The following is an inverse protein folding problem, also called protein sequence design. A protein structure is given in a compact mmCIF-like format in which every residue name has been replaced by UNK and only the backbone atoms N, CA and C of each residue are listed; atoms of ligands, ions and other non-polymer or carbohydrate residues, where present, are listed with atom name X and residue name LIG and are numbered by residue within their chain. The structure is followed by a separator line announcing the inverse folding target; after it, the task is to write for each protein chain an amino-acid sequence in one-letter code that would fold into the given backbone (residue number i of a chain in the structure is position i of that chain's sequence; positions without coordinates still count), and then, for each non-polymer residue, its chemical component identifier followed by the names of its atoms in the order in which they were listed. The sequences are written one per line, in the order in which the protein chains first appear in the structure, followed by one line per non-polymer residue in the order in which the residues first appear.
data_IF_766009370810
#
_entry.id   IF_766009370810
#
_cell.length_a   1.000
_cell.length_b   1.000
_cell.length_c   1.000
_cell.angle_alpha   90.00
_cell.angle_beta   90.00
_cell.angle_gamma   90.00
#
_symmetry.space_group_name_H-M   'P 1'
#
loop_
_entity.id
_entity.type
_entity.pdbx_description
1 polymer ?
#
# COMPACT_ATOMS: atom_id res chain seq x y z
N UNK A 1 10.41 -9.06 -35.81
CA UNK A 1 9.60 -7.79 -35.98
C UNK A 1 8.71 -7.83 -34.58
N UNK A 2 8.61 -7.26 -33.37
CA UNK A 2 7.93 -7.49 -31.98
C UNK A 2 6.75 -6.20 -32.64
N UNK A 3 5.51 -7.17 -32.40
CA UNK A 3 4.13 -6.23 -32.89
C UNK A 3 4.27 -4.58 -33.05
N UNK A 4 3.98 -3.91 -33.48
CA UNK A 4 3.68 -2.67 -33.36
C UNK A 4 3.07 -2.09 -31.90
N UNK A 5 2.42 -2.99 -31.57
CA UNK A 5 1.76 -2.73 -29.80
C UNK A 5 2.36 -2.97 -28.76
N UNK A 6 3.38 -4.06 -28.88
CA UNK A 6 4.43 -4.21 -27.90
C UNK A 6 5.06 -3.51 -27.59
N UNK A 7 6.41 -2.63 -28.49
CA UNK A 7 6.42 -1.44 -28.52
C UNK A 7 5.82 -0.18 -27.81
N UNK A 8 4.60 0.02 -27.89
CA UNK A 8 3.75 0.83 -28.07
C UNK A 8 3.62 0.80 -26.27
N UNK A 9 3.25 -0.67 -25.60
CA UNK A 9 3.10 -0.60 -24.17
C UNK A 9 4.13 -0.76 -23.66
N UNK A 10 5.50 -1.27 -23.98
CA UNK A 10 6.64 -0.23 -23.37
C UNK A 10 7.19 0.77 -23.37
N UNK A 11 6.57 1.36 -23.87
CA UNK A 11 7.21 3.43 -23.69
C UNK A 11 6.44 3.76 -22.74
N UNK A 12 4.93 3.25 -22.50
CA UNK A 12 4.31 3.66 -21.76
C UNK A 12 4.57 2.83 -20.42
N UNK A 13 4.76 2.09 -20.21
CA UNK A 13 5.72 1.07 -18.85
C UNK A 13 6.90 1.91 -18.28
N UNK A 14 7.96 2.34 -19.64
CA UNK A 14 9.10 3.54 -19.45
C UNK A 14 8.48 4.82 -18.17
N UNK A 15 7.63 5.03 -19.10
CA UNK A 15 6.75 6.52 -18.79
C UNK A 15 6.68 6.30 -17.32
N UNK A 16 5.61 5.37 -17.15
CA UNK A 16 5.04 5.42 -15.81
C UNK A 16 6.13 5.01 -14.59
N UNK A 17 7.16 4.38 -15.21
CA UNK A 17 8.59 4.06 -14.12
C UNK A 17 9.26 5.31 -13.91
N UNK A 18 9.39 6.04 -15.18
CA UNK A 18 10.11 7.32 -14.90
C UNK A 18 9.71 8.23 -13.77
N UNK A 19 8.11 8.63 -14.39
CA UNK A 19 7.20 9.25 -13.41
C UNK A 19 7.68 8.79 -12.27
N UNK A 20 7.31 7.46 -11.58
CA UNK A 20 7.42 6.98 -10.16
C UNK A 20 8.97 6.91 -9.63
N UNK A 21 9.70 7.06 -9.97
CA UNK A 21 11.25 7.61 -9.64
C UNK A 21 11.41 8.84 -9.40
N UNK A 22 10.63 9.85 -10.00
CA UNK A 22 10.74 10.83 -9.92
C UNK A 22 10.58 11.39 -8.64
N UNK A 23 9.69 10.88 -7.62
CA UNK A 23 9.63 11.30 -6.06
C UNK A 23 8.87 12.86 -6.21
N UNK A 24 8.11 12.91 -7.42
CA UNK A 24 7.45 14.51 -7.41
C UNK A 24 5.94 13.64 -7.61
N UNK A 25 4.99 14.74 -6.45
CA UNK A 25 3.43 14.44 -6.35
C UNK A 25 2.53 15.32 -7.93
N UNK A 26 3.66 16.40 -8.39
CA UNK A 26 3.08 17.06 -9.58
C UNK A 26 2.59 16.05 -10.74
N UNK A 27 3.74 14.80 -10.64
CA UNK A 27 3.52 13.79 -11.94
C UNK A 27 2.39 12.85 -11.70
N UNK A 28 1.62 12.67 -10.28
CA UNK A 28 0.48 11.81 -10.15
C UNK A 28 -0.34 11.84 -11.50
N UNK A 29 -1.27 13.00 -11.57
CA UNK A 29 -2.03 13.31 -13.00
C UNK A 29 -1.56 12.73 -14.07
N UNK A 30 -0.44 12.36 -14.32
CA UNK A 30 0.05 11.74 -15.72
C UNK A 30 -0.14 11.13 -16.04
N UNK A 31 0.34 9.75 -14.81
CA UNK A 31 -0.34 8.68 -14.31
C UNK A 31 -1.49 8.12 -14.17
N UNK A 32 -2.53 8.51 -13.35
CA UNK A 32 -3.88 8.62 -13.34
C UNK A 32 -4.57 8.17 -14.84
N UNK A 33 -4.28 8.52 -15.67
CA UNK A 33 -5.22 7.94 -17.12
C UNK A 33 -5.49 6.52 -16.59
N UNK A 34 -4.04 6.04 -16.60
CA UNK A 34 -3.43 4.29 -17.09
C UNK A 34 -4.19 3.55 -16.39
N UNK A 35 -4.68 4.22 -14.96
CA UNK A 35 -5.09 2.88 -13.80
C UNK A 35 -6.33 2.76 -13.99
N UNK A 36 -6.63 3.21 -15.41
CA UNK A 36 -7.98 2.54 -16.09
C UNK A 36 -7.71 1.64 -17.94
N UNK A 37 -6.55 1.80 -17.77
CA UNK A 37 -5.93 1.16 -19.14
C UNK A 37 -6.60 -0.29 -19.41
N UNK A 38 -6.64 -0.33 -20.78
CA UNK A 38 -7.39 -1.71 -21.08
C UNK A 38 -6.76 -3.04 -20.83
N UNK A 39 -5.18 -3.05 -20.92
CA UNK A 39 -4.11 -3.79 -20.83
C UNK A 39 -4.12 -3.74 -19.24
N UNK A 40 -4.21 -4.72 -18.30
CA UNK A 40 -4.00 -5.51 -17.47
C UNK A 40 -2.20 -4.90 -16.74
N UNK A 41 -1.31 -5.30 -17.06
CA UNK A 41 -0.01 -5.13 -16.84
C UNK A 41 0.21 -3.59 -17.22
N UNK A 42 0.01 -2.87 -17.73
CA UNK A 42 -0.14 -1.37 -17.77
C UNK A 42 -1.19 -0.48 -16.24
N UNK A 43 -2.54 -1.21 -16.48
CA UNK A 43 -3.14 -0.75 -14.86
C UNK A 43 -2.13 -1.09 -13.91
N UNK A 44 -1.62 -1.85 -13.67
CA UNK A 44 -0.70 -2.51 -12.44
C UNK A 44 0.92 -1.53 -12.13
N UNK A 45 1.39 -1.32 -13.59
CA UNK A 45 2.16 -0.34 -13.18
C UNK A 45 1.86 0.97 -12.66
N UNK A 46 0.75 1.44 -13.54
CA UNK A 46 -0.03 2.65 -12.98
C UNK A 46 0.06 2.37 -11.68
N UNK A 47 -0.50 1.79 -10.86
CA UNK A 47 -1.21 1.58 -9.34
C UNK A 47 0.66 1.60 -8.38
N UNK A 48 1.48 0.64 -9.09
CA UNK A 48 2.95 0.20 -8.51
C UNK A 48 3.34 1.68 -8.54
N UNK A 49 3.01 2.66 -9.51
CA UNK A 49 3.72 4.28 -9.64
C UNK A 49 3.23 5.15 -8.57
N UNK A 50 2.01 4.99 -8.14
CA UNK A 50 1.25 5.77 -7.06
C UNK A 50 1.77 4.96 -5.93
N UNK A 51 2.18 3.76 -5.44
CA UNK A 51 2.40 3.23 -4.44
C UNK A 51 4.54 3.25 -3.79
N UNK A 52 4.68 3.67 -5.17
CA UNK A 52 5.93 3.60 -5.46
C UNK A 52 6.86 5.32 -5.24
N UNK A 53 5.87 6.36 -5.56
CA UNK A 53 5.69 7.60 -5.13
C UNK A 53 5.35 7.85 -3.57
N UNK A 54 4.67 6.80 -3.38
CA UNK A 54 4.11 6.74 -1.58
C UNK A 54 3.32 8.27 -1.14
N UNK A 55 3.26 9.30 -2.08
CA UNK A 55 2.44 10.31 -1.56
C UNK A 55 0.58 10.53 -1.38
N UNK A 56 0.53 10.76 -0.02
CA UNK A 56 -1.19 11.39 0.46
C UNK A 56 -1.75 12.07 -0.50
N UNK A 57 -2.00 12.78 -1.66
CA UNK A 57 -1.97 13.21 -2.91
C UNK A 57 -2.69 12.09 -3.94
N UNK A 58 -1.84 11.02 -3.84
CA UNK A 58 -2.49 9.96 -4.13
C UNK A 58 -3.58 9.30 -4.60
N UNK A 59 -3.93 8.89 -3.62
CA UNK A 59 -5.39 8.34 -2.89
C UNK A 59 -6.48 9.19 -3.25
N UNK A 60 -7.17 10.63 -3.52
CA UNK A 60 -8.00 11.02 -4.02
C UNK A 60 -8.42 10.46 -5.55
N UNK A 61 -7.10 10.15 -5.71
CA UNK A 61 -6.63 10.08 -7.80
C UNK A 61 -7.09 8.22 -7.53
N UNK A 62 -6.64 7.76 -6.98
CA UNK A 62 -6.97 5.84 -6.80
C UNK A 62 -8.53 5.73 -6.61
N UNK A 63 -9.05 6.36 -5.91
CA UNK A 63 -10.15 6.17 -5.11
C UNK A 63 -11.37 6.76 -6.58
N UNK A 64 -10.96 7.90 -7.26
CA UNK A 64 -11.49 8.11 -8.46
C UNK A 64 -11.42 6.97 -9.50
N UNK A 65 -10.57 6.71 -9.76
CA UNK A 65 -10.13 5.38 -10.95
C UNK A 65 -11.08 4.32 -10.01
N UNK A 66 -11.17 3.92 -8.78
CA UNK A 66 -11.94 2.44 -8.38
C UNK A 66 -13.45 3.00 -8.84
N UNK A 67 -13.98 4.11 -8.19
CA UNK A 67 -15.11 4.41 -9.18
C UNK A 67 -15.54 4.28 -11.03
N UNK A 68 -14.36 4.50 -11.55
CA UNK A 68 -14.71 3.99 -12.94
C UNK A 68 -14.40 2.85 -13.44
N UNK A 69 -13.81 1.71 -12.44
CA UNK A 69 -13.26 0.41 -12.58
C UNK A 69 -14.48 -0.72 -12.93
N UNK A 70 -15.24 -1.00 -13.79
CA UNK A 70 -16.38 -2.51 -13.54
C UNK A 70 -15.96 -3.25 -12.86
N UNK A 71 -14.58 -4.11 -12.79
CA UNK A 71 -14.24 -5.19 -11.90
C UNK A 71 -13.88 -4.57 -10.33
N UNK A 72 -14.50 -5.30 -9.58
CA UNK A 72 -14.91 -4.79 -8.33
C UNK A 72 -13.56 -5.49 -7.69
N UNK A 73 -13.26 -6.17 -8.12
CA UNK A 73 -11.59 -6.28 -7.32
C UNK A 73 -10.97 -5.71 -7.47
N UNK A 74 -10.85 -5.35 -8.91
CA UNK A 74 -9.39 -4.10 -9.18
C UNK A 74 -9.89 -2.82 -8.45
N UNK A 75 -11.65 -2.15 -8.50
CA UNK A 75 -11.38 -1.37 -7.54
C UNK A 75 -11.08 -1.32 -6.03
N UNK A 76 -11.67 -2.57 -5.92
CA UNK A 76 -11.49 -3.11 -4.46
C UNK A 76 -9.63 -2.95 -4.23
N UNK A 77 -8.42 -3.06 -4.61
CA UNK A 77 -7.11 -3.09 -4.69
C UNK A 77 -6.83 -1.56 -4.74
N UNK A 78 -7.51 -0.91 -5.58
CA UNK A 78 -7.37 0.78 -5.65
C UNK A 78 -7.57 1.21 -4.24
N UNK A 79 -8.57 0.90 -3.72
CA UNK A 79 -8.93 1.84 -2.27
C UNK A 79 -8.48 1.02 -1.68
N UNK A 80 -7.52 -0.01 -1.27
CA UNK A 80 -6.70 -0.31 -0.14
C UNK A 80 -5.71 0.41 -0.14
N UNK A 81 -5.18 0.01 -1.30
CA UNK A 81 -3.90 1.49 -1.98
C UNK A 81 -3.90 2.81 -1.46
N UNK A 82 -5.03 3.68 -1.71
CA UNK A 82 -5.47 4.99 -1.66
C UNK A 82 -5.31 4.77 0.02
N UNK A 83 -5.84 4.06 0.90
CA UNK A 83 -5.80 3.88 2.21
C UNK A 83 -4.57 3.91 2.91
N UNK A 84 -3.97 2.98 1.90
CA UNK A 84 -2.57 2.99 2.54
C UNK A 84 -1.33 4.36 2.58
N UNK A 85 -1.86 4.97 1.48
CA UNK A 85 -1.43 6.36 1.06
C UNK A 85 -1.40 7.44 2.48
N UNK A 86 -2.57 7.25 2.79
CA UNK A 86 -3.09 7.91 3.52
C UNK A 86 -3.09 7.63 5.52
N UNK A 87 -2.45 6.92 5.59
CA UNK A 87 -2.31 6.28 6.67
C UNK A 87 -1.01 6.69 7.20
N UNK A 88 -0.96 7.48 8.41
CA UNK A 88 0.13 8.53 8.95
C UNK A 88 1.54 7.35 9.40
N UNK A 89 2.82 7.14 8.72
CA UNK A 89 3.90 7.14 9.44
C UNK A 89 3.53 6.80 10.69
N UNK A 90 3.58 5.69 11.44
CA UNK A 90 3.29 5.62 12.50
C UNK A 90 4.62 5.88 13.83
N UNK A 91 4.36 7.14 14.37
CA UNK A 91 5.73 7.09 14.79
C UNK A 91 6.75 6.08 15.51
N UNK A 92 7.70 6.22 15.60
CA UNK A 92 8.05 5.05 15.97
C UNK A 92 8.21 4.90 17.35
N UNK A 93 7.93 5.95 18.17
CA UNK A 93 7.41 5.74 19.83
C UNK A 93 6.24 5.30 20.23
N UNK A 94 4.76 5.29 19.21
CA UNK A 94 4.38 4.39 19.50
C UNK A 94 4.38 2.82 19.37
N UNK A 95 4.60 2.52 18.45
CA UNK A 95 5.26 1.17 18.06
C UNK A 95 6.61 0.61 19.19
N UNK A 96 6.96 1.33 19.97
CA UNK A 96 7.81 1.26 21.34
C UNK A 96 6.49 0.91 22.47
N UNK A 97 6.14 2.25 22.33
CA UNK A 97 4.94 1.67 23.80
C UNK A 97 4.16 0.49 23.68
N UNK A 98 3.88 -0.04 22.24
CA UNK A 98 3.21 -1.35 22.54
C UNK A 98 4.00 -2.26 22.47
N UNK A 99 4.88 -2.21 22.23
CA UNK A 99 6.04 -3.33 22.44
C UNK A 99 6.84 -3.64 23.74
N UNK A 100 6.96 -2.25 24.74
CA UNK A 100 7.02 -2.48 25.90
C UNK A 100 6.04 -2.89 26.68
N UNK A 101 4.72 -2.83 26.40
CA UNK A 101 3.39 -3.20 26.91
C UNK A 101 3.17 -4.37 26.89
N UNK A 102 3.59 -5.33 25.97
CA UNK A 102 3.26 -6.38 25.13
C UNK A 102 4.24 -7.57 26.00
N UNK A 103 5.81 -7.03 26.31
CA UNK A 103 6.71 -7.38 27.17
C UNK A 103 5.91 -7.83 29.08
N UNK A 104 5.57 -6.71 29.05
CA UNK A 104 4.86 -6.58 30.63
C UNK A 104 3.73 -7.12 30.90
N UNK A 105 2.76 -7.98 29.77
CA UNK A 105 1.98 -8.67 30.21
C UNK A 105 2.83 -9.98 30.46
N UNK A 106 3.28 -10.43 29.33
CA UNK A 106 3.88 -11.53 29.59
C UNK A 106 4.65 -11.89 30.75
N UNK A 107 5.34 -11.40 31.79
CA UNK A 107 5.74 -11.27 32.60
C UNK A 107 4.21 -11.58 33.43
N UNK A 108 2.89 -11.17 33.65
CA UNK A 108 1.45 -11.53 34.47
C UNK A 108 1.47 -13.00 34.89
N UNK A 109 1.69 -13.81 33.62
CA UNK A 109 1.15 -15.20 33.92
C UNK A 109 2.53 -15.91 34.21
N UNK A 110 3.17 -16.05 34.60
CA UNK A 110 3.60 -16.91 35.12
C UNK A 110 3.93 -17.26 36.93
N UNK A 111 2.87 -17.13 37.47
CA UNK A 111 3.10 -16.89 38.93
C UNK A 111 1.80 -17.64 39.65
N UNK A 112 0.90 -18.69 39.60
CA UNK A 112 -0.27 -19.48 40.51
C UNK A 112 0.34 -20.70 40.48
N UNK A 113 1.18 -21.17 41.30
CA UNK A 113 1.58 -22.61 41.88
C UNK A 113 2.52 -22.79 43.10
N UNK A 114 2.01 -22.75 44.00
CA UNK A 114 2.75 -22.68 45.39
C UNK A 114 1.70 -23.71 46.10
N UNK A 115 2.27 -24.77 47.43
CA UNK A 115 2.19 -25.99 47.23
C UNK A 115 0.64 -26.02 48.87
N UNK A 116 0.18 -26.81 48.61
CA UNK A 116 -0.65 -27.51 49.78
C UNK A 116 0.20 -27.80 51.24
N UNK A 117 -0.22 -27.17 52.24
CA UNK A 117 0.53 -27.44 53.53
C UNK A 117 0.65 -28.48 54.30
N UNK A 118 1.89 -28.87 55.18
CA UNK A 118 1.48 -29.98 56.24
C UNK A 118 0.64 -29.44 57.60
N UNK A 119 0.09 -30.36 57.83
CA UNK A 119 -0.29 -30.81 58.97
C UNK A 119 -0.58 -32.13 59.35
N UNK A 120 -1.09 -33.01 60.43
CA UNK A 120 -0.33 -33.10 61.64
C UNK A 120 0.10 -34.23 61.88
#
# INVERSE_FOLDING_TARGET
MPPLEAAAKQKVLEEIHLISISYDPVELPRIQPYLTHPDPEVREAALNGFVVLGHAHGAPLLRDAARKLTNPNEAAKLLEKADWLELPSIPPEIIRTRLLKKAAQSQSSTGAGSPPPAAK
#
